data_IF_871356363606
#
_entry.id   IF_871356363606
#
_cell.length_a   1.000
_cell.length_b   1.000
_cell.length_c   1.000
_cell.angle_alpha   90.00
_cell.angle_beta   90.00
_cell.angle_gamma   90.00
#
_symmetry.space_group_name_H-M   'P 1'
#
loop_
_entity.id
_entity.type
_entity.pdbx_description
1 polymer ?
#
# COMPACT_ATOMS: atom_id res chain seq x y z
N UNK A 1 37.26 -27.17 6.11
CA UNK A 1 36.90 -27.54 4.72
C UNK A 1 35.76 -26.34 5.18
N UNK A 2 35.78 -26.07 4.14
CA UNK A 2 34.20 -24.97 3.77
C UNK A 2 33.51 -25.38 2.17
N UNK A 3 32.66 -24.84 2.08
CA UNK A 3 31.89 -24.91 1.03
C UNK A 3 31.09 -23.58 0.78
N UNK A 4 31.55 -23.23 -0.64
CA UNK A 4 31.46 -22.13 -1.04
C UNK A 4 30.06 -22.29 -1.81
N UNK A 5 28.72 -20.98 -1.92
CA UNK A 5 27.43 -21.25 -2.49
C UNK A 5 27.24 -19.84 -2.89
N UNK A 6 26.73 -19.43 -3.98
CA UNK A 6 26.45 -18.57 -4.72
C UNK A 6 25.04 -18.07 -4.20
N UNK A 7 25.30 -16.61 -3.95
CA UNK A 7 23.56 -15.99 -3.44
C UNK A 7 22.90 -15.98 -4.46
N UNK A 8 23.02 -16.35 -5.63
CA UNK A 8 21.43 -16.52 -6.33
C UNK A 8 20.95 -17.89 -5.78
N UNK A 9 22.29 -18.70 -5.35
CA UNK A 9 21.29 -19.85 -4.98
C UNK A 9 20.73 -20.22 -3.84
N UNK A 10 21.29 -19.41 -2.93
CA UNK A 10 20.70 -19.40 -1.49
C UNK A 10 20.59 -18.15 -1.06
N UNK A 11 19.82 -18.02 -0.22
CA UNK A 11 19.45 -16.43 0.51
C UNK A 11 20.21 -16.83 2.40
N UNK A 12 20.67 -15.81 2.42
CA UNK A 12 21.39 -15.76 4.04
C UNK A 12 20.37 -16.25 5.15
N UNK A 13 18.66 -15.70 5.14
CA UNK A 13 17.82 -16.35 5.98
C UNK A 13 17.64 -17.76 5.88
N UNK A 14 18.29 -18.97 4.79
CA UNK A 14 17.68 -20.33 4.73
C UNK A 14 18.93 -20.42 5.40
N UNK A 15 20.15 -20.00 5.67
CA UNK A 15 21.40 -20.83 5.95
C UNK A 15 21.40 -20.51 7.49
N UNK A 16 20.70 -19.33 8.24
CA UNK A 16 20.44 -19.06 9.65
C UNK A 16 19.66 -19.90 10.05
N UNK A 17 18.30 -20.61 9.14
CA UNK A 17 17.16 -21.62 9.61
C UNK A 17 17.86 -22.77 9.97
N UNK A 18 18.47 -23.23 8.96
CA UNK A 18 19.22 -24.28 9.15
C UNK A 18 20.77 -24.63 9.99
N UNK A 19 20.84 -23.13 10.43
CA UNK A 19 21.84 -23.37 11.90
C UNK A 19 22.99 -23.52 11.26
N UNK A 20 23.41 -23.08 10.01
CA UNK A 20 25.23 -22.92 9.53
C UNK A 20 25.71 -22.04 10.18
N UNK A 21 27.31 -21.91 10.26
CA UNK A 21 27.76 -20.80 10.17
C UNK A 21 28.80 -20.30 9.39
N UNK A 22 28.56 -19.21 8.45
CA UNK A 22 28.85 -18.86 7.20
C UNK A 22 29.43 -17.69 7.45
N UNK A 23 30.26 -16.95 6.22
CA UNK A 23 30.87 -15.97 6.43
C UNK A 23 29.94 -15.61 4.66
N UNK A 24 29.08 -14.01 4.62
CA UNK A 24 29.23 -13.22 3.18
C UNK A 24 30.12 -12.75 2.42
N UNK A 25 30.02 -12.82 1.54
CA UNK A 25 30.94 -11.75 0.66
C UNK A 25 29.95 -11.62 -0.44
N UNK A 26 30.92 -10.55 -1.16
CA UNK A 26 30.08 -9.77 -2.09
C UNK A 26 28.94 -10.65 -2.72
N UNK A 27 29.39 -11.95 -3.31
CA UNK A 27 28.75 -12.63 -4.72
C UNK A 27 28.27 -14.25 -3.53
N UNK A 28 28.92 -14.74 -2.94
CA UNK A 28 28.99 -16.07 -2.17
C UNK A 28 28.93 -15.99 -0.84
N UNK A 29 28.66 -17.10 -0.41
CA UNK A 29 28.13 -17.35 0.94
C UNK A 29 29.76 -18.83 1.50
N UNK A 30 30.26 -18.50 2.43
CA UNK A 30 31.31 -19.28 2.88
C UNK A 30 30.80 -20.10 3.97
N UNK A 31 30.17 -21.78 3.66
CA UNK A 31 29.52 -22.19 5.00
C UNK A 31 30.74 -23.19 5.33
N UNK A 32 30.82 -23.30 6.82
CA UNK A 32 32.28 -22.99 7.69
C UNK A 32 32.56 -24.96 7.22
N UNK A 33 31.25 -25.66 6.86
CA UNK A 33 31.04 -26.99 6.93
C UNK A 33 31.11 -27.74 5.43
N UNK A 34 31.33 -29.08 5.68
CA UNK A 34 31.33 -29.24 4.28
C UNK A 34 29.47 -29.77 4.13
N UNK A 35 29.36 -29.41 2.68
CA UNK A 35 28.03 -29.64 2.47
C UNK A 35 27.95 -30.95 1.30
N UNK A 36 27.34 -31.99 1.82
CA UNK A 36 26.86 -32.63 1.20
C UNK A 36 25.92 -32.50 -0.12
N UNK A 37 25.94 -33.15 -0.98
CA UNK A 37 23.93 -32.88 -2.38
C UNK A 37 23.24 -32.76 -1.55
N UNK A 38 22.35 -33.40 -0.46
CA UNK A 38 20.92 -33.53 -0.05
C UNK A 38 21.41 -31.71 0.79
N UNK A 39 22.03 -31.68 1.48
CA UNK A 39 22.01 -30.70 2.13
C UNK A 39 22.07 -29.62 1.49
N UNK A 40 22.99 -29.17 0.49
CA UNK A 40 22.92 -27.93 -0.75
C UNK A 40 21.02 -28.22 -1.13
N UNK A 41 20.75 -29.20 -1.84
CA UNK A 41 19.33 -29.37 -1.58
C UNK A 41 18.40 -28.94 -0.88
N UNK A 42 18.36 -28.94 0.00
CA UNK A 42 17.85 -28.93 1.29
C UNK A 42 17.75 -26.95 1.79
N UNK A 43 19.00 -26.30 1.54
CA UNK A 43 19.16 -24.91 1.37
C UNK A 43 18.81 -24.54 0.31
N UNK A 44 18.49 -24.67 -1.23
CA UNK A 44 18.06 -24.27 -2.06
C UNK A 44 16.85 -24.55 -2.06
N UNK A 45 15.98 -25.32 -1.79
CA UNK A 45 14.49 -25.86 -1.46
C UNK A 45 14.13 -24.42 -0.07
N UNK A 46 14.64 -24.40 1.41
CA UNK A 46 14.16 -23.32 2.14
C UNK A 46 14.48 -22.14 1.78
N UNK A 47 15.65 -21.83 1.11
CA UNK A 47 15.99 -20.22 0.37
C UNK A 47 14.26 -20.39 -0.88
N UNK A 48 13.79 -21.04 -1.82
CA UNK A 48 12.68 -21.14 -2.64
C UNK A 48 11.95 -20.68 -2.03
N UNK A 49 11.44 -21.47 -0.81
CA UNK A 49 10.02 -21.59 -0.23
C UNK A 49 10.04 -19.88 0.73
N UNK A 50 11.08 -19.02 1.23
CA UNK A 50 11.21 -18.07 1.59
C UNK A 50 11.24 -17.08 0.70
N UNK A 51 11.67 -17.14 -0.80
CA UNK A 51 11.23 -16.52 -1.32
C UNK A 51 9.88 -16.38 -1.98
N UNK A 52 9.28 -17.80 -2.69
CA UNK A 52 7.95 -17.97 -2.58
C UNK A 52 6.98 -17.19 -1.37
N UNK A 53 7.07 -17.11 -0.07
CA UNK A 53 6.32 -16.52 0.80
C UNK A 53 6.64 -15.36 0.72
N UNK A 54 7.70 -14.85 0.30
CA UNK A 54 7.27 -13.04 0.01
C UNK A 54 6.90 -12.32 -1.09
N UNK A 55 6.71 -13.08 -1.89
CA UNK A 55 6.29 -13.32 -3.77
C UNK A 55 4.71 -13.22 -3.14
N UNK A 56 4.60 -14.10 -2.66
CA UNK A 56 2.77 -14.31 -2.00
C UNK A 56 2.30 -13.13 -1.22
N UNK A 57 3.29 -12.52 -0.30
CA UNK A 57 2.68 -11.73 0.79
C UNK A 57 2.66 -10.68 -0.23
N UNK A 58 3.77 -10.48 -0.69
CA UNK A 58 3.20 -8.68 -1.32
C UNK A 58 2.20 -9.11 -2.83
N UNK A 59 2.20 -10.01 -3.13
CA UNK A 59 0.87 -10.58 -4.46
C UNK A 59 -0.58 -10.24 -3.45
N UNK A 60 -0.73 -10.91 -2.12
CA UNK A 60 -1.61 -10.61 -1.52
C UNK A 60 -2.21 -9.23 -1.04
N UNK A 61 -1.30 -8.25 -0.80
CA UNK A 61 -1.21 -6.97 -0.58
C UNK A 61 -1.74 -5.98 -1.50
N UNK A 62 -1.05 -6.44 -2.84
CA UNK A 62 -1.54 -6.31 -4.11
C UNK A 62 -2.78 -6.20 -4.49
N UNK A 63 -3.37 -7.88 -4.53
CA UNK A 63 -4.91 -8.35 -4.61
C UNK A 63 -5.79 -7.77 -3.85
N UNK A 64 -5.37 -7.48 -2.49
CA UNK A 64 -6.27 -6.66 -1.18
C UNK A 64 -6.40 -5.23 -2.17
N UNK A 65 -5.59 -4.56 -2.27
CA UNK A 65 -5.71 -3.33 -2.91
C UNK A 65 -6.27 -3.34 -4.30
N UNK A 66 -5.83 -4.17 -5.30
CA UNK A 66 -6.96 -4.40 -6.56
C UNK A 66 -8.07 -4.11 -6.79
N UNK A 67 -8.47 -5.42 -5.79
CA UNK A 67 -9.81 -5.76 -5.37
C UNK A 67 -10.41 -4.40 -4.61
N UNK A 68 -9.68 -4.03 -4.20
CA UNK A 68 -10.46 -2.82 -3.13
C UNK A 68 -10.84 -1.40 -4.12
N UNK A 69 -9.59 -1.21 -5.02
CA UNK A 69 -9.74 -0.01 -5.89
C UNK A 69 -10.74 -1.14 -7.11
N UNK A 70 -10.97 -1.72 -7.45
CA UNK A 70 -11.75 -2.71 -8.33
C UNK A 70 -13.42 -2.42 -7.62
N UNK A 71 -13.58 -3.01 -6.84
CA UNK A 71 -14.55 -2.49 -5.71
C UNK A 71 -15.17 -0.92 -5.84
N UNK A 72 -14.24 -0.33 -5.43
CA UNK A 72 -14.65 1.19 -5.38
C UNK A 72 -14.68 1.68 -6.82
N UNK A 73 -14.10 1.39 -7.86
CA UNK A 73 -14.24 1.90 -9.37
C UNK A 73 -15.67 0.93 -9.91
N UNK A 74 -16.07 -0.31 -9.64
CA UNK A 74 -17.62 -0.91 -9.97
C UNK A 74 -18.45 -0.06 -9.17
N UNK A 75 -18.44 0.13 -7.86
CA UNK A 75 -19.58 0.62 -7.28
C UNK A 75 -19.57 2.30 -7.15
N UNK A 76 -18.35 2.65 -7.90
CA UNK A 76 -18.68 4.48 -7.77
C UNK A 76 -19.01 5.19 -8.80
N UNK A 77 -19.40 4.25 -9.98
CA UNK A 77 -20.44 5.19 -11.04
C UNK A 77 -21.94 5.24 -10.38
N UNK A 78 -22.53 5.17 -9.40
CA UNK A 78 -23.67 5.61 -8.76
C UNK A 78 -23.84 6.98 -8.12
N UNK A 79 -22.08 7.78 -7.97
CA UNK A 79 -22.79 9.00 -7.94
C UNK A 79 -22.62 10.27 -8.97
N UNK A 80 -22.52 10.24 -9.77
CA UNK A 80 -23.19 11.35 -10.90
C UNK A 80 -24.81 12.01 -10.82
N UNK A 81 -24.48 13.09 -10.28
CA UNK A 81 -25.58 13.81 -10.21
C UNK A 81 -26.71 14.28 -9.19
N UNK A 82 -26.00 14.68 -8.35
CA UNK A 82 -27.22 15.54 -7.31
C UNK A 82 -27.12 16.89 -7.75
N UNK A 83 -27.51 17.24 -8.91
CA UNK A 83 -27.69 18.77 -8.99
C UNK A 83 -27.73 19.47 -7.78
N UNK A 84 -26.96 20.93 -7.38
CA UNK A 84 -27.70 21.63 -6.09
C UNK A 84 -29.09 21.81 -6.32
N UNK A 85 -30.01 21.76 -5.24
CA UNK A 85 -30.96 22.33 -5.47
C UNK A 85 -31.26 23.48 -5.01
N UNK A 86 -31.99 24.60 -5.47
CA UNK A 86 -31.84 25.50 -5.33
C UNK A 86 -32.39 26.57 -4.17
N UNK A 87 -32.42 25.75 -2.97
CA UNK A 87 -33.44 26.23 -2.25
C UNK A 87 -32.95 25.89 -0.87
N UNK A 88 -31.84 25.44 -0.40
CA UNK A 88 -30.96 24.98 0.74
C UNK A 88 -30.19 26.59 0.94
N UNK A 89 -30.45 28.05 1.05
CA UNK A 89 -29.73 29.24 1.56
C UNK A 89 -30.61 29.89 2.06
N UNK A 90 -31.29 29.41 3.13
CA UNK A 90 -31.84 30.21 4.08
C UNK A 90 -31.04 30.50 5.61
N UNK A 91 -29.55 31.10 5.05
CA UNK A 91 -29.36 31.46 6.03
C UNK A 91 -29.89 32.81 7.08
N UNK A 92 -30.88 32.69 8.10
CA UNK A 92 -31.45 33.94 8.71
C UNK A 92 -30.02 34.65 9.93
N UNK A 93 -29.81 35.85 9.32
CA UNK A 93 -28.99 36.63 10.03
C UNK A 93 -30.31 37.79 10.48
N UNK A 94 -30.52 38.09 11.80
CA UNK A 94 -31.12 39.01 12.55
C UNK A 94 -30.45 40.35 11.83
N UNK A 95 -30.88 41.44 11.43
CA UNK A 95 -30.21 42.53 11.05
C UNK A 95 -31.49 43.77 12.03
N UNK A 96 -30.80 44.10 12.87
CA UNK A 96 -31.29 45.35 13.43
C UNK A 96 -31.82 46.66 12.03
N UNK A 97 -32.77 46.97 11.91
CA UNK A 97 -33.53 48.37 11.36
C UNK A 97 -33.06 49.35 12.08
N UNK A 98 -32.34 50.25 11.87
CA UNK A 98 -32.71 51.65 12.25
C UNK A 98 -33.28 52.37 10.93
N UNK A 99 -34.49 52.90 11.22
CA UNK A 99 -35.20 53.72 10.52
C UNK A 99 -34.64 55.52 9.91
N UNK A 100 -34.14 55.86 9.23
CA UNK A 100 -33.84 57.41 8.95
C UNK A 100 -34.87 57.77 8.23
N UNK A 101 -35.97 58.36 8.73
CA UNK A 101 -37.32 58.77 8.32
C UNK A 101 -36.66 60.13 7.34
N UNK A 102 -36.26 60.77 6.79
CA UNK A 102 -36.17 62.33 6.19
C UNK A 102 -35.73 62.27 4.56
N UNK A 103 -36.72 62.65 3.67
CA UNK A 103 -36.72 63.53 2.88
C UNK A 103 -36.84 62.39 1.08
N UNK A 104 -37.88 62.41 0.59
CA UNK A 104 -38.67 63.37 -0.25
C UNK A 104 -38.02 63.62 -1.67
N UNK A 105 -38.55 63.23 -2.74
CA UNK A 105 -38.49 63.89 -4.17
C UNK A 105 -39.79 63.18 -5.21
N UNK A 106 -40.09 64.04 -6.00
CA UNK A 106 -41.46 64.65 -6.08
C UNK A 106 -42.11 64.48 -6.93
N UNK A 107 -43.26 65.14 -6.80
CA UNK A 107 -44.82 65.55 -8.01
C UNK A 107 -44.52 64.59 -9.30
N UNK A 108 -46.31 64.38 -9.50
CA UNK A 108 -46.66 64.54 -10.77
C UNK A 108 -48.46 64.32 -10.44
N UNK A 109 -49.52 64.79 -11.10
CA UNK A 109 -49.49 66.09 -11.64
C UNK A 109 -50.59 66.71 -11.16
#
# INVERSE_FOLDING_TARGET
MWTEITKDLVIRDAIIELGYDFEETEYFFYIMQYLKYDDVLELVKVSDEIRQFRKHRVREIEYEKEWRDDWDRRHGHHHHHRLPSKYDDERVYEREVVYDSARERPRRW
#
